data_IF_370280343267
#
_entry.id   IF_370280343267
#
_cell.length_a   1.000
_cell.length_b   1.000
_cell.length_c   1.000
_cell.angle_alpha   90.00
_cell.angle_beta   90.00
_cell.angle_gamma   90.00
#
_symmetry.space_group_name_H-M   'P 1'
#
loop_
_entity.id
_entity.type
_entity.pdbx_description
1 polymer ?
#
# COMPACT_ATOMS: atom_id res chain seq x y z
N UNK A 1 -0.52 14.06 10.37
CA UNK A 1 -0.57 12.95 8.71
C UNK A 1 0.34 12.40 8.06
N UNK A 2 0.29 11.03 7.78
CA UNK A 2 1.17 10.26 7.86
C UNK A 2 1.77 9.84 6.17
N UNK A 3 2.75 9.43 5.66
CA UNK A 3 3.21 9.04 4.19
C UNK A 3 3.56 7.78 4.61
N UNK A 4 3.02 6.88 3.95
CA UNK A 4 3.40 5.57 3.93
C UNK A 4 4.58 5.37 2.10
N UNK A 5 5.55 4.82 2.30
CA UNK A 5 6.62 4.32 1.61
C UNK A 5 6.58 2.98 1.41
N UNK A 6 6.27 2.43 0.08
CA UNK A 6 6.10 1.03 0.11
C UNK A 6 7.05 0.03 -1.24
N UNK A 7 7.79 -1.10 -0.24
CA UNK A 7 8.74 -0.88 -1.64
C UNK A 7 8.34 -2.27 -2.19
N UNK A 8 8.68 -2.48 -3.45
CA UNK A 8 8.25 -3.78 -4.40
C UNK A 8 9.55 -4.12 -4.89
N UNK A 9 9.77 -5.27 -5.34
CA UNK A 9 10.78 -6.05 -6.17
C UNK A 9 10.84 -4.70 -7.51
N UNK A 10 9.47 -5.21 -8.12
CA UNK A 10 9.60 -4.42 -9.76
C UNK A 10 8.21 -3.69 -9.51
N UNK A 11 7.77 -2.98 -10.92
CA UNK A 11 6.52 -2.49 -11.06
C UNK A 11 5.50 -3.52 -11.02
N UNK A 12 5.64 -4.91 -12.08
CA UNK A 12 4.72 -6.11 -11.49
C UNK A 12 4.17 -6.49 -10.42
N UNK A 13 5.49 -6.46 -9.50
CA UNK A 13 4.79 -6.89 -8.17
C UNK A 13 4.44 -5.99 -7.72
N UNK A 14 4.33 -4.56 -7.60
CA UNK A 14 3.79 -3.06 -7.29
C UNK A 14 2.00 -3.20 -7.84
N UNK A 15 2.07 -3.77 -9.20
CA UNK A 15 0.73 -3.77 -9.81
C UNK A 15 -0.34 -4.68 -9.64
N UNK A 16 0.62 -6.33 -9.41
CA UNK A 16 -0.44 -7.16 -8.66
C UNK A 16 -0.54 -7.25 -7.12
N UNK A 17 0.21 -6.30 -6.62
CA UNK A 17 -0.30 -6.11 -5.31
C UNK A 17 -1.38 -5.21 -5.08
N UNK A 18 -1.10 -3.85 -5.45
CA UNK A 18 -2.54 -3.17 -5.99
C UNK A 18 -4.00 -3.88 -6.64
N UNK A 19 -3.95 -4.79 -7.52
CA UNK A 19 -4.52 -5.69 -8.03
C UNK A 19 -5.35 -6.14 -7.03
N UNK A 20 -4.42 -7.35 -6.06
CA UNK A 20 -5.02 -8.04 -4.78
C UNK A 20 -5.73 -6.74 -3.80
N UNK A 21 -5.23 -5.98 -3.44
CA UNK A 21 -6.05 -4.97 -2.90
C UNK A 21 -7.16 -3.92 -3.44
N UNK A 22 -7.40 -4.22 -4.63
CA UNK A 22 -8.36 -3.66 -5.05
C UNK A 22 -9.87 -4.84 -5.13
N UNK A 23 -9.02 -5.80 -5.38
CA UNK A 23 -10.07 -7.41 -5.04
C UNK A 23 -10.49 -7.33 -3.66
N UNK A 24 -9.54 -7.21 -3.29
CA UNK A 24 -9.79 -7.50 -1.12
C UNK A 24 -11.42 -6.32 -1.15
N UNK A 25 -10.62 -4.79 -1.70
CA UNK A 25 -12.17 -3.80 -1.20
C UNK A 25 -12.94 -3.98 -1.52
N UNK A 26 -13.36 -4.57 -3.05
CA UNK A 26 -14.38 -5.15 -3.85
C UNK A 26 -15.13 -6.45 -3.41
N UNK A 27 -14.58 -7.31 -2.90
CA UNK A 27 -15.11 -7.90 -1.76
C UNK A 27 -15.68 -7.75 -0.67
N UNK A 28 -16.08 -6.46 -0.16
CA UNK A 28 -16.28 -6.09 0.94
C UNK A 28 -17.09 -6.91 1.90
N UNK A 29 -16.33 -7.90 3.06
CA UNK A 29 -17.15 -7.94 4.34
C UNK A 29 -17.77 -6.66 4.95
N UNK A 30 -18.47 -6.45 5.32
CA UNK A 30 -19.41 -5.76 6.17
C UNK A 30 -18.73 -5.18 7.89
N UNK A 31 -17.50 -6.21 7.86
CA UNK A 31 -17.76 -6.43 9.23
C UNK A 31 -16.40 -5.29 9.77
N UNK A 32 -15.68 -4.74 8.75
CA UNK A 32 -14.46 -3.91 9.04
C UNK A 32 -14.92 -2.57 8.14
N UNK A 33 -15.53 -1.68 8.75
CA UNK A 33 -15.91 -0.03 7.73
C UNK A 33 -14.79 0.71 7.26
N UNK A 34 -14.08 0.72 8.35
CA UNK A 34 -12.81 1.91 8.64
C UNK A 34 -11.73 1.08 7.74
N UNK A 35 -11.78 -0.48 7.53
CA UNK A 35 -10.48 -0.69 7.00
C UNK A 35 -10.64 -0.79 5.75
N UNK A 36 -12.37 -0.84 5.28
CA UNK A 36 -12.55 -0.39 3.67
C UNK A 36 -12.24 1.15 3.43
N UNK A 37 -12.80 2.00 4.36
CA UNK A 37 -12.25 3.33 4.14
C UNK A 37 -10.66 3.69 3.67
N UNK A 38 -10.30 2.94 4.45
CA UNK A 38 -8.39 3.37 4.36
C UNK A 38 -8.22 2.74 3.15
N UNK A 39 -8.54 1.48 2.50
CA UNK A 39 -8.32 1.06 1.51
C UNK A 39 -8.98 1.76 0.10
N UNK A 40 -10.16 2.57 0.14
CA UNK A 40 -10.68 2.96 -0.49
C UNK A 40 -9.72 4.47 -0.90
N UNK A 41 -9.69 5.23 0.24
CA UNK A 41 -8.51 6.14 -0.01
C UNK A 41 -7.65 6.11 -0.24
N UNK A 42 -6.80 4.78 -0.41
CA UNK A 42 -5.27 4.59 -1.22
C UNK A 42 -5.64 4.55 -2.58
N UNK A 43 -6.60 3.39 -2.77
CA UNK A 43 -6.85 3.27 -4.21
C UNK A 43 -7.02 4.61 -5.07
N UNK A 44 -7.39 5.69 -4.50
CA UNK A 44 -7.78 6.92 -5.13
C UNK A 44 -6.74 8.00 -4.94
N UNK A 45 -5.90 7.33 -4.96
CA UNK A 45 -4.63 8.09 -4.84
C UNK A 45 -3.63 7.97 -6.20
N UNK A 46 -3.18 9.02 -6.37
CA UNK A 46 -2.20 8.65 -7.75
C UNK A 46 -1.08 7.77 -7.38
N UNK A 47 -0.86 6.71 -8.24
CA UNK A 47 0.42 6.00 -8.65
C UNK A 47 1.79 6.83 -8.72
N UNK A 48 2.40 7.16 -7.95
CA UNK A 48 4.30 7.57 -7.84
C UNK A 48 5.12 6.57 -7.77
N UNK A 49 5.64 5.89 -8.73
CA UNK A 49 6.96 5.30 -8.63
C UNK A 49 7.92 6.01 -8.86
N UNK A 50 9.21 5.16 -7.68
CA UNK A 50 10.13 6.10 -7.86
C UNK A 50 11.12 4.75 -7.38
N UNK A 51 12.78 4.93 -8.58
CA UNK A 51 13.43 3.84 -7.91
C UNK A 51 13.89 4.04 -6.16
N UNK A 52 14.17 2.87 -5.62
CA UNK A 52 14.83 3.00 -4.44
C UNK A 52 16.03 1.73 -4.08
N UNK A 53 16.62 1.24 -2.98
CA UNK A 53 17.36 0.92 -2.84
C UNK A 53 17.10 -0.23 -1.73
N UNK A 54 16.85 -1.35 -1.68
CA UNK A 54 16.18 -1.89 -0.23
C UNK A 54 17.12 -3.53 -0.25
N UNK A 55 17.94 -3.88 0.71
CA UNK A 55 18.96 -4.83 1.27
C UNK A 55 20.32 -5.01 -0.31
N UNK A 56 20.82 -4.27 -0.58
CA UNK A 56 21.45 -4.01 -1.59
C UNK A 56 21.28 -4.15 -2.98
N UNK A 57 19.45 -4.57 -3.30
CA UNK A 57 19.07 -4.61 -4.41
C UNK A 57 18.35 -3.14 -5.00
N UNK A 58 18.08 -3.22 -6.35
CA UNK A 58 17.19 -2.39 -6.72
C UNK A 58 15.89 -2.58 -6.93
N UNK A 59 14.99 -1.96 -6.08
CA UNK A 59 13.69 -1.91 -5.89
C UNK A 59 13.12 -0.82 -6.30
N UNK A 60 11.47 -1.13 -6.70
CA UNK A 60 10.40 0.22 -6.82
C UNK A 60 10.27 0.90 -5.48
N UNK A 61 10.08 2.01 -4.84
CA UNK A 61 8.95 2.74 -4.14
C UNK A 61 7.92 3.09 -4.14
N UNK A 62 7.16 3.34 -4.18
CA UNK A 62 5.35 3.73 -4.13
C UNK A 62 5.08 4.72 -2.80
N UNK A 63 4.91 5.71 -3.14
CA UNK A 63 4.35 7.03 -2.02
C UNK A 63 2.99 7.28 -2.39
N UNK A 64 2.52 6.99 -0.63
CA UNK A 64 0.59 7.31 -0.52
C UNK A 64 0.93 8.06 0.74
N UNK A 65 0.42 9.50 0.54
CA UNK A 65 0.14 10.65 1.62
C UNK A 65 -1.42 10.50 2.08
N UNK A 66 -1.55 11.24 3.29
CA UNK A 66 -2.72 11.53 3.56
C UNK A 66 -3.64 10.86 4.81
N UNK A 67 -2.82 9.97 5.32
CA UNK A 67 -3.14 8.93 6.34
C UNK A 67 -3.80 9.53 7.69
N UNK A 68 -4.09 9.13 8.67
CA UNK A 68 -4.02 9.26 10.04
C UNK A 68 -3.55 7.86 10.49
N UNK A 69 -2.82 7.80 11.95
CA UNK A 69 -2.30 7.26 11.98
C UNK A 69 -2.82 5.59 12.57
N UNK A 70 -4.17 5.28 12.52
CA UNK A 70 -5.05 4.29 12.09
C UNK A 70 -5.33 3.78 11.10
N UNK A 71 -5.49 4.50 10.07
CA UNK A 71 -5.25 4.26 8.73
C UNK A 71 -4.29 3.67 7.90
N UNK A 72 -3.04 4.51 8.59
CA UNK A 72 -1.42 4.35 8.27
C UNK A 72 -1.04 2.46 8.37
N UNK A 73 -1.87 2.16 9.79
CA UNK A 73 -1.59 0.99 10.43
C UNK A 73 -2.46 -0.48 9.57
N UNK A 74 -3.77 0.46 9.01
CA UNK A 74 -4.55 -0.52 7.67
C UNK A 74 -3.91 -1.00 6.91
N UNK A 75 -3.57 0.42 6.11
CA UNK A 75 -2.82 -0.01 4.77
C UNK A 75 -1.56 -0.54 5.07
N UNK A 76 -0.43 -0.46 5.77
CA UNK A 76 0.43 -1.15 6.05
C UNK A 76 0.27 -2.66 6.25
N UNK A 77 -0.55 -3.32 6.99
CA UNK A 77 -0.80 -4.36 7.02
C UNK A 77 -1.22 -4.82 5.56
N UNK A 78 -2.28 -4.07 4.46
CA UNK A 78 -2.87 -4.54 3.77
C UNK A 78 -1.55 -4.85 2.66
N UNK A 79 -0.61 -4.11 2.83
CA UNK A 79 0.67 -3.94 1.69
C UNK A 79 1.31 -5.09 2.01
N UNK A 80 1.62 -5.38 2.83
CA UNK A 80 2.49 -6.76 4.16
C UNK A 80 2.18 -8.01 3.40
N UNK A 81 0.52 -7.89 3.59
CA UNK A 81 -0.20 -9.39 3.15
C UNK A 81 -0.40 -9.49 1.73
N UNK A 82 0.03 -8.54 1.09
CA UNK A 82 0.04 -9.04 -0.40
C UNK A 82 1.24 -8.78 -1.07
N UNK A 83 2.27 -8.48 -0.16
CA UNK A 83 3.94 -9.17 -0.72
C UNK A 83 4.70 -7.92 -1.30
N UNK A 84 4.13 -6.84 -0.36
CA UNK A 84 5.23 -5.77 -0.27
C UNK A 84 6.58 -5.64 0.73
N UNK A 85 7.57 -6.02 0.19
CA UNK A 85 8.91 -5.97 0.69
C UNK A 85 8.95 -5.56 2.17
N UNK A 86 8.45 -4.27 2.22
CA UNK A 86 8.93 -3.54 3.06
C UNK A 86 7.96 -1.92 2.84
N UNK A 87 7.38 -1.26 4.03
CA UNK A 87 6.18 -0.06 4.48
C UNK A 87 6.76 0.55 5.76
N UNK A 88 7.28 2.07 5.49
CA UNK A 88 7.80 2.90 5.59
C UNK A 88 7.00 3.75 6.10
N UNK A 89 6.13 3.96 7.05
CA UNK A 89 5.41 5.21 7.83
C UNK A 89 6.00 6.40 7.90
N UNK A 90 6.13 7.63 7.39
CA UNK A 90 6.49 8.88 8.02
C UNK A 90 5.76 10.06 8.16
#
# INVERSE_FOLDING_TARGET
MFALKVLFDDEKAAQEALSSIRTAWTEKHGDHPDYYAALQKLLEQPLRYRPAIFAEKDVLACEFYGFDEKESAMVEAAFLDVGALEVVVE
#
